data_IF_951316545643
#
_entry.id   IF_951316545643
#
_cell.length_a   1.000
_cell.length_b   1.000
_cell.length_c   1.000
_cell.angle_alpha   90.00
_cell.angle_beta   90.00
_cell.angle_gamma   90.00
#
_symmetry.space_group_name_H-M   'P 1'
#
loop_
_entity.id
_entity.type
_entity.pdbx_description
1 polymer ?
#
# COMPACT_ATOMS: atom_id res chain seq x y z
N UNK A 1 -7.84 -15.62 19.18
CA UNK A 1 -6.91 -16.15 18.49
C UNK A 1 -6.61 -17.59 19.10
N UNK A 2 -5.84 -18.39 18.26
CA UNK A 2 -5.74 -19.36 19.13
C UNK A 2 -4.78 -19.74 19.96
N UNK A 3 -4.63 -20.63 20.81
CA UNK A 3 -3.76 -20.38 21.59
C UNK A 3 -2.16 -20.66 21.37
N UNK A 4 -2.07 -21.54 20.17
CA UNK A 4 -0.61 -22.13 19.12
C UNK A 4 -0.46 -20.64 18.73
N UNK A 5 -1.33 -19.84 18.32
CA UNK A 5 -0.95 -18.72 17.45
C UNK A 5 -0.14 -17.90 18.35
N UNK A 6 -0.70 -16.99 19.49
CA UNK A 6 -0.18 -16.49 20.80
C UNK A 6 1.10 -17.18 21.14
N UNK A 7 1.39 -18.30 21.41
CA UNK A 7 2.62 -19.10 21.83
C UNK A 7 3.81 -19.36 20.47
N UNK A 8 3.43 -19.53 19.74
CA UNK A 8 4.61 -19.07 18.52
C UNK A 8 4.89 -18.17 18.61
N UNK A 9 4.25 -16.56 18.66
CA UNK A 9 4.47 -15.42 18.71
C UNK A 9 5.38 -15.13 19.39
N UNK A 10 4.93 -15.60 20.99
CA UNK A 10 5.74 -15.25 21.95
C UNK A 10 7.26 -16.26 21.53
N UNK A 11 7.24 -17.26 21.40
CA UNK A 11 8.83 -17.68 21.03
C UNK A 11 9.49 -17.18 20.56
N UNK A 12 8.61 -16.60 18.97
CA UNK A 12 9.21 -15.77 17.98
C UNK A 12 9.67 -14.34 18.85
N UNK A 13 8.72 -14.08 19.57
CA UNK A 13 9.63 -12.27 20.58
C UNK A 13 10.55 -12.50 21.17
N UNK A 14 10.84 -13.88 21.38
CA UNK A 14 12.01 -14.18 22.35
C UNK A 14 13.07 -14.47 21.62
N UNK A 15 12.79 -14.99 20.76
CA UNK A 15 13.95 -15.44 19.98
C UNK A 15 15.16 -14.14 18.94
N UNK A 16 13.94 -13.58 19.22
CA UNK A 16 14.09 -12.13 18.46
C UNK A 16 14.75 -11.25 19.50
N UNK A 17 14.57 -11.18 20.95
CA UNK A 17 14.79 -10.38 21.54
C UNK A 17 14.50 -8.95 22.02
N UNK A 18 12.82 -9.28 21.52
CA UNK A 18 11.80 -8.12 21.84
C UNK A 18 10.81 -8.17 22.74
N UNK A 19 9.87 -7.45 22.68
CA UNK A 19 8.77 -7.16 23.39
C UNK A 19 7.62 -8.02 22.44
N UNK A 20 6.62 -9.03 23.13
CA UNK A 20 5.38 -9.15 22.10
C UNK A 20 4.80 -8.12 21.22
N UNK A 21 4.90 -7.32 21.84
CA UNK A 21 3.86 -5.79 21.23
C UNK A 21 5.27 -5.40 19.83
N UNK A 22 6.00 -5.39 20.48
CA UNK A 22 7.29 -5.10 19.09
C UNK A 22 7.34 -6.09 18.17
N UNK A 23 7.12 -7.35 18.04
CA UNK A 23 7.51 -8.35 17.30
C UNK A 23 6.13 -7.97 16.26
N UNK A 24 4.61 -8.51 17.18
CA UNK A 24 3.92 -8.09 16.19
C UNK A 24 3.56 -6.85 15.62
N UNK A 25 4.10 -5.51 15.90
CA UNK A 25 4.33 -4.33 14.71
C UNK A 25 4.81 -4.87 14.36
N UNK A 26 5.93 -5.22 14.07
CA UNK A 26 7.31 -5.75 13.37
C UNK A 26 6.59 -6.66 12.00
N UNK A 27 5.82 -7.53 12.67
CA UNK A 27 4.78 -8.56 11.34
C UNK A 27 3.97 -7.82 10.38
N UNK A 28 3.36 -7.26 11.06
CA UNK A 28 2.47 -5.79 10.65
C UNK A 28 2.76 -4.98 9.29
N UNK A 29 3.70 -4.20 9.72
CA UNK A 29 4.51 -3.58 8.56
C UNK A 29 5.50 -3.98 7.45
N UNK A 30 6.07 -5.16 8.22
CA UNK A 30 6.07 -6.31 6.52
C UNK A 30 5.55 -6.87 5.74
N UNK A 31 4.24 -7.09 6.84
CA UNK A 31 2.90 -7.51 5.79
C UNK A 31 2.82 -6.38 4.92
N UNK A 32 2.58 -5.39 5.33
CA UNK A 32 1.89 -4.22 4.59
C UNK A 32 2.79 -3.75 3.73
N UNK A 33 4.45 -3.83 3.84
CA UNK A 33 5.69 -3.67 2.62
C UNK A 33 5.29 -4.87 1.45
N UNK A 34 4.98 -6.14 1.61
CA UNK A 34 5.20 -6.62 0.85
C UNK A 34 3.24 -7.04 0.07
N UNK A 35 2.41 -6.67 0.91
CA UNK A 35 1.15 -6.41 0.46
C UNK A 35 0.79 -5.30 -0.18
N UNK A 36 1.90 -4.00 -0.26
CA UNK A 36 2.14 -3.10 -1.43
C UNK A 36 2.47 -3.44 -2.75
N UNK A 37 1.04 -3.47 -3.12
CA UNK A 37 1.21 -3.68 -4.71
C UNK A 37 2.26 -2.78 -5.31
N UNK A 38 3.36 -3.42 -6.28
CA UNK A 38 4.28 -2.96 -6.64
C UNK A 38 3.85 -1.54 -7.57
N UNK A 39 4.62 -0.70 -7.33
CA UNK A 39 4.76 0.71 -8.46
C UNK A 39 4.53 0.38 -9.74
N UNK A 40 4.50 -0.39 -10.66
CA UNK A 40 4.69 -0.70 -11.53
C UNK A 40 2.77 -1.74 -11.85
N UNK A 41 2.21 -2.13 -11.08
CA UNK A 41 1.40 -2.93 -10.80
C UNK A 41 0.25 -2.15 -10.60
N UNK A 42 0.42 -0.94 -9.72
CA UNK A 42 -0.33 0.33 -9.40
C UNK A 42 -0.94 1.39 -10.75
N UNK A 43 0.52 1.43 -11.36
CA UNK A 43 0.36 2.25 -12.80
C UNK A 43 -0.07 1.31 -13.83
N UNK A 44 0.00 0.22 -13.81
CA UNK A 44 -0.66 -0.70 -14.75
C UNK A 44 -2.24 -0.35 -14.57
N UNK A 45 -2.96 -1.19 -13.16
CA UNK A 45 -4.25 -0.57 -12.97
C UNK A 45 -4.58 1.13 -13.42
N UNK A 46 -4.03 1.85 -12.74
CA UNK A 46 -4.27 3.07 -13.33
C UNK A 46 -4.67 3.59 -14.87
N UNK A 47 -3.73 2.96 -15.27
CA UNK A 47 -3.19 3.05 -17.11
C UNK A 47 -4.90 2.08 -18.08
N UNK A 48 -5.26 0.93 -16.85
CA UNK A 48 -6.03 0.00 -17.24
C UNK A 48 -7.51 1.21 -16.85
N UNK A 49 -7.63 1.76 -15.52
CA UNK A 49 -9.07 3.02 -15.45
C UNK A 49 -8.88 3.71 -16.30
N UNK A 50 -7.97 4.29 -16.61
CA UNK A 50 -7.73 5.73 -17.57
C UNK A 50 -7.98 4.98 -19.08
N UNK A 51 -7.66 3.88 -19.42
CA UNK A 51 -7.84 3.82 -21.08
C UNK A 51 -9.25 3.86 -21.19
N UNK A 52 -9.31 4.49 -22.35
CA UNK A 52 -10.74 4.72 -23.34
C UNK A 52 -11.39 5.71 -22.79
N UNK A 53 -10.65 6.70 -21.83
CA UNK A 53 -11.77 7.90 -21.24
C UNK A 53 -11.39 8.95 -21.96
N UNK A 54 -11.92 9.71 -22.41
CA UNK A 54 -11.86 11.15 -23.12
C UNK A 54 -11.71 12.40 -21.74
N UNK A 55 -10.52 12.64 -21.86
CA UNK A 55 -10.03 13.70 -20.72
C UNK A 55 -9.76 14.88 -21.43
N UNK A 56 -11.02 15.40 -21.12
CA UNK A 56 -10.50 17.43 -21.80
C UNK A 56 -9.08 17.83 -21.26
N UNK A 57 -8.82 18.66 -22.48
CA UNK A 57 -7.56 19.34 -22.41
C UNK A 57 -7.68 20.65 -21.69
N UNK A 58 -7.58 20.47 -20.08
CA UNK A 58 -7.59 21.09 -18.97
C UNK A 58 -6.90 22.43 -19.09
N UNK A 59 -5.72 22.37 -20.13
CA UNK A 59 -4.48 23.08 -20.39
C UNK A 59 -5.17 24.36 -21.35
N UNK A 60 -5.90 24.10 -22.40
CA UNK A 60 -6.69 24.30 -23.37
C UNK A 60 -7.64 25.25 -22.59
N UNK A 61 -8.42 24.53 -21.77
CA UNK A 61 -9.70 25.02 -21.62
C UNK A 61 -8.96 26.16 -20.34
N UNK A 62 -8.54 26.29 -19.72
CA UNK A 62 -7.48 27.42 -19.00
C UNK A 62 -6.73 28.48 -20.03
N UNK A 63 -5.92 28.29 -20.90
CA UNK A 63 -5.59 28.90 -21.91
C UNK A 63 -6.74 29.82 -22.85
N UNK A 64 -8.37 29.07 -23.29
CA UNK A 64 -8.93 29.96 -23.39
C UNK A 64 -9.62 31.05 -22.88
N UNK A 65 -9.87 30.50 -21.15
CA UNK A 65 -10.26 31.66 -19.94
C UNK A 65 -9.81 32.97 -19.97
N UNK A 66 -8.46 32.04 -19.84
CA UNK A 66 -7.80 33.67 -19.86
C UNK A 66 -7.53 34.73 -20.95
N UNK A 67 -7.80 34.13 -22.45
CA UNK A 67 -8.26 34.95 -23.52
C UNK A 67 -9.42 35.75 -23.60
N UNK A 68 -10.44 35.59 -22.75
CA UNK A 68 -11.50 36.44 -22.55
C UNK A 68 -10.91 37.13 -21.47
#
# INVERSE_FOLDING_TARGET
MSDQAYEGLRQLASSNHRSMQEQVRLLIEREVRYAQVGGVERARHWRSLLAGRHFPDLAADIRADRSR
#
